data_IF_484955381182
#
_entry.id   IF_484955381182
#
_cell.length_a   1.000
_cell.length_b   1.000
_cell.length_c   1.000
_cell.angle_alpha   90.00
_cell.angle_beta   90.00
_cell.angle_gamma   90.00
#
_symmetry.space_group_name_H-M   'P 1'
#
loop_
_entity.id
_entity.type
_entity.pdbx_description
1 polymer ?
#
# COMPACT_ATOMS: atom_id res chain seq x y z
N UNK A 1 6.33 10.05 2.68
CA UNK A 1 5.39 11.34 2.99
C UNK A 1 5.44 11.92 1.09
N UNK A 2 4.12 12.08 1.30
CA UNK A 2 4.02 13.34 0.19
C UNK A 2 3.76 14.69 0.60
N UNK A 3 4.80 15.29 0.08
CA UNK A 3 5.28 16.62 0.35
C UNK A 3 3.61 17.11 -0.50
N UNK A 4 2.45 17.43 0.54
CA UNK A 4 1.20 18.39 -0.39
C UNK A 4 1.89 19.53 -0.03
N UNK A 5 1.74 20.58 -0.97
CA UNK A 5 2.12 21.92 -1.83
C UNK A 5 1.58 22.83 -0.90
N UNK A 6 2.21 23.38 0.03
CA UNK A 6 1.47 24.86 1.13
C UNK A 6 1.34 24.11 2.08
N UNK A 7 1.47 22.80 2.69
CA UNK A 7 1.40 22.16 4.03
C UNK A 7 2.89 22.33 4.64
N UNK A 8 3.02 22.69 6.10
CA UNK A 8 4.23 22.77 7.06
C UNK A 8 4.41 21.03 6.53
N UNK A 9 6.29 21.32 6.93
CA UNK A 9 6.36 19.87 6.65
C UNK A 9 6.09 18.65 7.94
N UNK A 10 5.34 17.73 7.15
CA UNK A 10 4.49 16.64 8.58
C UNK A 10 5.61 15.93 8.51
N UNK A 11 5.99 15.31 9.75
CA UNK A 11 6.67 14.37 10.78
C UNK A 11 6.66 13.07 9.21
N UNK A 12 7.26 12.71 8.93
CA UNK A 12 7.43 11.58 8.51
C UNK A 12 7.48 10.12 8.82
N UNK A 13 6.43 9.45 8.67
CA UNK A 13 6.43 7.76 9.16
C UNK A 13 7.80 6.81 8.92
N UNK A 14 7.59 6.01 9.94
CA UNK A 14 9.23 5.51 9.62
C UNK A 14 8.77 4.19 8.93
N UNK A 15 7.69 3.34 8.44
CA UNK A 15 7.24 2.77 7.45
C UNK A 15 5.92 2.80 6.89
N UNK A 16 5.90 2.37 6.00
CA UNK A 16 4.86 2.49 5.43
C UNK A 16 3.59 0.82 5.12
N UNK A 17 2.56 0.50 5.60
CA UNK A 17 1.83 -0.60 5.38
C UNK A 17 0.42 -0.38 4.43
N UNK A 18 1.00 -0.86 2.79
CA UNK A 18 -0.21 -0.34 2.13
C UNK A 18 -1.14 -2.01 2.25
N UNK A 19 -2.18 -1.73 1.77
CA UNK A 19 -3.06 -2.88 1.32
C UNK A 19 -3.94 -2.47 -0.33
N UNK A 20 -4.15 -2.97 -0.89
CA UNK A 20 -4.18 -2.98 -2.60
C UNK A 20 -4.03 -1.21 -2.77
N UNK A 21 -3.48 -0.52 -3.10
CA UNK A 21 -3.72 1.18 -2.57
C UNK A 21 -3.83 1.12 -4.33
N UNK A 22 -4.64 2.42 -4.40
CA UNK A 22 -4.55 3.33 -5.48
C UNK A 22 -3.47 4.29 -5.57
N UNK A 23 -2.77 3.87 -6.73
CA UNK A 23 -1.34 4.68 -6.78
C UNK A 23 -1.22 5.47 -7.98
N UNK A 24 -1.65 4.79 -9.48
CA UNK A 24 -1.28 5.57 -10.00
C UNK A 24 -2.69 6.51 -11.14
N UNK A 25 -2.60 7.70 -11.58
CA UNK A 25 -3.43 8.26 -12.19
C UNK A 25 -3.72 7.94 -13.63
N UNK A 26 -2.43 7.26 -13.84
CA UNK A 26 -2.54 6.80 -15.28
C UNK A 26 -3.38 6.00 -16.03
N UNK A 27 -3.06 4.84 -16.82
CA UNK A 27 -4.17 3.94 -17.42
C UNK A 27 -4.60 2.88 -16.94
N UNK A 28 -3.95 2.79 -15.30
CA UNK A 28 -4.58 1.59 -14.45
C UNK A 28 -4.99 2.54 -13.57
N UNK A 29 -5.63 3.57 -13.53
CA UNK A 29 -6.00 4.46 -12.47
C UNK A 29 -7.84 4.11 -11.94
N UNK A 30 -8.07 4.12 -10.72
CA UNK A 30 -9.34 3.86 -10.29
C UNK A 30 -9.41 5.48 -9.97
N UNK A 31 -10.63 5.74 -11.19
CA UNK A 31 -10.80 6.71 -11.79
C UNK A 31 -11.77 7.70 -10.62
N UNK A 32 -12.65 7.05 -9.71
CA UNK A 32 -13.58 7.45 -9.17
C UNK A 32 -12.77 7.98 -8.14
N UNK A 33 -11.76 7.24 -7.40
CA UNK A 33 -10.30 7.87 -6.25
C UNK A 33 -10.30 9.20 -7.00
N UNK A 34 -9.37 9.53 -8.09
CA UNK A 34 -9.33 10.41 -8.47
C UNK A 34 -10.03 11.70 -8.69
N UNK A 35 -11.13 11.45 -9.25
CA UNK A 35 -11.99 12.59 -9.66
C UNK A 35 -12.42 13.13 -8.47
N UNK A 36 -12.46 12.09 -7.03
CA UNK A 36 -12.97 12.46 -5.58
C UNK A 36 -11.93 13.58 -4.94
N UNK A 37 -10.68 12.98 -5.23
CA UNK A 37 -9.53 13.75 -4.91
C UNK A 37 -8.82 15.32 -5.22
N UNK A 38 -9.37 15.18 -6.87
CA UNK A 38 -8.64 16.26 -7.58
C UNK A 38 -9.81 17.19 -8.80
N UNK A 39 -11.35 16.21 -8.34
CA UNK A 39 -11.95 16.61 -9.67
C UNK A 39 -11.83 16.07 -10.93
N UNK A 40 -11.99 16.77 -11.80
CA UNK A 40 -12.49 16.42 -13.46
C UNK A 40 -11.09 16.50 -14.11
N UNK A 41 -10.19 17.20 -13.67
CA UNK A 41 -9.29 17.89 -14.72
C UNK A 41 -7.73 16.78 -14.69
N UNK A 42 -7.82 16.23 -15.37
CA UNK A 42 -6.38 15.25 -15.93
C UNK A 42 -5.20 15.81 -15.36
N UNK A 43 -4.92 16.89 -15.49
CA UNK A 43 -3.78 17.63 -14.73
C UNK A 43 -3.56 17.84 -13.57
N UNK A 44 -4.42 18.09 -12.74
CA UNK A 44 -4.86 17.82 -11.18
C UNK A 44 -4.67 16.20 -10.47
N UNK A 45 -5.30 15.71 -11.51
CA UNK A 45 -5.30 13.94 -11.26
C UNK A 45 -3.69 13.32 -11.45
N UNK A 46 -3.44 13.78 -12.61
CA UNK A 46 -1.90 13.32 -12.82
C UNK A 46 -0.78 13.88 -11.20
N UNK A 47 -1.08 14.93 -11.25
CA UNK A 47 -0.48 15.66 -9.76
C UNK A 47 -0.20 14.54 -8.68
N UNK A 48 -1.09 13.90 -8.38
CA UNK A 48 -1.44 12.62 -7.18
C UNK A 48 -1.11 11.47 -7.59
N UNK A 49 -0.55 11.12 -8.81
CA UNK A 49 0.28 9.95 -9.35
C UNK A 49 1.68 9.77 -8.37
N UNK A 50 1.70 8.29 -7.64
CA UNK A 50 2.39 8.54 -6.35
C UNK A 50 3.56 7.47 -7.17
N UNK A 51 3.98 6.96 -8.18
CA UNK A 51 4.76 6.06 -8.84
C UNK A 51 6.07 7.26 -8.96
N UNK A 52 5.37 8.81 -9.33
CA UNK A 52 6.11 9.44 -9.84
C UNK A 52 7.00 10.33 -9.00
N UNK A 53 6.45 10.51 -7.41
CA UNK A 53 6.86 10.81 -6.29
C UNK A 53 7.97 10.29 -5.24
N UNK A 54 7.81 8.80 -5.55
CA UNK A 54 8.87 8.11 -4.77
C UNK A 54 10.32 9.01 -4.93
N UNK A 55 11.14 8.93 -3.77
CA UNK A 55 12.33 9.24 -3.86
C UNK A 55 13.30 8.34 -3.15
N UNK A 56 14.69 8.88 -3.29
CA UNK A 56 15.57 7.95 -2.34
C UNK A 56 14.99 8.19 -0.37
N UNK A 57 14.02 9.45 -0.49
CA UNK A 57 13.61 9.80 1.42
C UNK A 57 12.27 8.90 1.68
N UNK A 58 11.71 8.21 0.75
CA UNK A 58 10.36 7.77 1.17
C UNK A 58 10.92 6.40 2.06
N UNK A 59 9.62 6.30 3.16
CA UNK A 59 10.22 5.41 4.00
C UNK A 59 9.82 4.02 3.17
N UNK A 60 10.52 2.88 4.25
CA UNK A 60 10.20 1.39 3.61
C UNK A 60 9.04 1.46 3.28
N UNK A 61 8.35 0.37 2.42
CA UNK A 61 7.07 -0.01 2.49
C UNK A 61 6.97 -0.92 2.38
N UNK A 62 5.58 -1.89 3.09
CA UNK A 62 5.21 -3.06 2.76
C UNK A 62 3.74 -3.13 2.41
N UNK A 63 3.91 -3.78 1.21
CA UNK A 63 2.90 -3.65 0.40
C UNK A 63 2.36 -4.80 -0.53
N UNK A 64 0.83 -5.14 0.32
CA UNK A 64 0.14 -6.53 -0.58
C UNK A 64 -1.21 -5.89 -1.11
N UNK A 65 -1.62 -7.24 -2.35
CA UNK A 65 -2.70 -6.72 -3.17
C UNK A 65 -3.16 -8.13 -3.74
N UNK A 66 -3.97 -8.41 -4.26
CA UNK A 66 -4.36 -9.63 -5.27
C UNK A 66 -4.62 -9.01 -6.74
N UNK A 67 -4.66 -10.43 -7.44
CA UNK A 67 -4.35 -10.20 -8.81
C UNK A 67 -5.93 -10.00 -9.69
N UNK A 68 -6.62 -10.73 -8.65
CA UNK A 68 -7.85 -10.44 -9.19
C UNK A 68 -8.94 -9.25 -8.96
N UNK A 69 -8.47 -8.43 -8.40
CA UNK A 69 -9.09 -7.03 -8.16
C UNK A 69 -9.33 -5.89 -9.36
N UNK A 70 -10.69 -6.40 -9.69
CA UNK A 70 -10.83 -5.46 -10.70
C UNK A 70 -11.50 -4.14 -10.40
N UNK A 71 -11.47 -3.51 -9.16
CA UNK A 71 -11.43 -2.08 -8.72
C UNK A 71 -10.29 -1.33 -8.79
N UNK A 72 -9.13 -1.91 -8.37
CA UNK A 72 -8.49 -1.06 -8.09
C UNK A 72 -6.90 -2.18 -8.86
N UNK A 73 -6.49 -1.75 -10.01
CA UNK A 73 -5.86 -2.92 -11.15
C UNK A 73 -4.70 -3.10 -10.31
N UNK A 74 -4.32 -4.55 -10.41
CA UNK A 74 -2.80 -5.05 -9.55
C UNK A 74 -1.78 -4.20 -10.15
N UNK A 75 -1.67 -3.83 -11.05
CA UNK A 75 -1.08 -2.52 -11.96
C UNK A 75 -0.28 -1.55 -11.09
N UNK A 76 -1.19 -0.93 -10.21
CA UNK A 76 -0.98 0.20 -9.23
C UNK A 76 -0.10 -0.49 -8.09
N UNK A 77 0.22 -1.79 -7.59
CA UNK A 77 1.32 -1.77 -6.75
C UNK A 77 2.85 -2.39 -7.44
N UNK A 78 2.22 -2.80 -8.77
CA UNK A 78 3.54 -3.13 -9.75
C UNK A 78 4.67 -1.96 -10.21
N UNK A 79 3.31 -0.92 -10.35
CA UNK A 79 3.92 0.22 -10.81
C UNK A 79 4.75 0.57 -9.49
N UNK A 80 4.29 1.27 -8.50
CA UNK A 80 4.56 1.18 -6.99
C UNK A 80 6.20 0.76 -6.33
N UNK A 81 6.33 -0.68 -6.89
CA UNK A 81 7.20 -1.63 -6.40
C UNK A 81 8.12 -1.54 -7.32
N UNK A 82 8.14 -1.24 -8.48
CA UNK A 82 8.85 -0.78 -9.69
C UNK A 82 9.87 0.32 -9.38
N UNK A 83 8.71 1.78 -8.67
CA UNK A 83 9.24 3.10 -8.13
C UNK A 83 10.19 3.04 -7.02
N UNK A 84 10.05 2.41 -5.86
CA UNK A 84 10.64 2.39 -4.97
C UNK A 84 11.99 1.97 -5.06
N UNK A 85 11.98 0.18 -6.09
CA UNK A 85 13.09 -0.38 -6.50
C UNK A 85 14.31 0.70 -7.24
N UNK A 86 13.69 1.41 -8.16
CA UNK A 86 14.57 2.39 -8.76
C UNK A 86 14.87 3.38 -7.88
N UNK A 87 14.37 4.00 -6.87
CA UNK A 87 14.92 4.93 -5.48
C UNK A 87 15.76 3.98 -4.79
N UNK A 88 16.03 2.97 -4.91
CA UNK A 88 16.73 2.36 -3.73
C UNK A 88 16.09 2.53 -2.10
N UNK A 89 14.46 2.66 -2.17
CA UNK A 89 13.93 2.84 -1.20
C UNK A 89 13.28 0.69 -0.78
N UNK A 90 13.68 0.40 0.86
CA UNK A 90 13.44 -1.02 0.99
C UNK A 90 11.62 -1.32 0.51
N UNK A 91 11.27 -2.38 0.28
CA UNK A 91 9.95 -2.34 0.23
C UNK A 91 10.01 -4.19 -0.11
N UNK A 92 8.62 -4.37 0.54
CA UNK A 92 8.08 -5.75 0.40
C UNK A 92 6.94 -5.87 0.17
N UNK A 93 6.44 -6.95 -1.20
CA UNK A 93 5.24 -6.87 -1.41
C UNK A 93 5.07 -8.42 -1.74
N UNK A 94 3.92 -8.54 -1.39
CA UNK A 94 2.72 -9.99 -1.78
C UNK A 94 1.62 -9.93 -2.56
N UNK A 95 2.01 -10.32 -3.54
CA UNK A 95 0.44 -10.67 -4.39
C UNK A 95 -0.30 -12.21 -4.54
N UNK A 96 -1.37 -11.61 -3.71
CA UNK A 96 -1.99 -13.07 -3.85
C UNK A 96 -2.71 -13.14 -5.40
N UNK A 97 -3.18 -14.72 -5.68
CA UNK A 97 -3.52 -14.52 -6.54
C UNK A 97 -4.96 -14.24 -7.05
N UNK A 98 -5.60 -14.57 -5.55
CA UNK A 98 -6.88 -14.78 -5.33
C UNK A 98 -7.68 -13.67 -4.54
N UNK A 99 -8.59 -12.98 -4.85
CA UNK A 99 -9.23 -12.16 -4.26
C UNK A 99 -9.56 -10.83 -4.90
N UNK A 100 -11.26 -9.96 -4.65
CA UNK A 100 -11.59 -8.85 -5.16
C UNK A 100 -11.27 -7.75 -3.85
N UNK A 101 -11.15 -6.72 -4.42
CA UNK A 101 -11.01 -5.70 -3.44
C UNK A 101 -11.47 -5.22 -2.25
N UNK A 102 -10.78 -4.43 -1.13
CA UNK A 102 -11.49 -4.79 0.21
C UNK A 102 -11.42 -5.77 1.05
N UNK A 103 -10.72 -6.80 1.03
CA UNK A 103 -11.03 -7.54 1.90
C UNK A 103 -10.23 -7.88 2.97
N UNK A 104 -9.68 -6.42 3.60
CA UNK A 104 -9.22 -6.16 4.46
C UNK A 104 -8.31 -7.56 5.06
N UNK A 105 -8.60 -8.03 6.92
CA UNK A 105 -8.06 -9.12 6.99
C UNK A 105 -8.57 -10.39 6.92
N UNK A 106 -9.29 -10.61 5.91
CA UNK A 106 -9.64 -11.70 4.72
C UNK A 106 -10.38 -12.90 5.87
N UNK A 107 -11.08 -12.06 7.05
CA UNK A 107 -11.40 -13.08 8.38
C UNK A 107 -12.72 -13.11 7.63
N UNK A 108 -13.65 -14.03 8.56
CA UNK A 108 -15.52 -14.26 8.37
C UNK A 108 -16.44 -12.70 8.17
N UNK A 109 -16.01 -12.10 9.02
CA UNK A 109 -16.46 -10.14 8.94
C UNK A 109 -16.17 -9.46 7.42
N UNK A 110 -15.43 -10.18 6.78
CA UNK A 110 -15.48 -9.14 5.61
C UNK A 110 -15.72 -10.09 4.44
N UNK A 111 -16.90 -10.97 4.59
CA UNK A 111 -17.36 -11.95 3.88
C UNK A 111 -16.76 -12.30 2.40
N UNK A 112 -15.16 -12.59 2.55
CA UNK A 112 -14.29 -13.11 1.63
C UNK A 112 -13.36 -13.60 2.39
N UNK A 113 -13.19 -14.37 3.26
CA UNK A 113 -12.60 -15.22 3.97
C UNK A 113 -11.45 -16.09 3.35
N UNK A 114 -9.90 -15.87 3.80
CA UNK A 114 -9.36 -16.66 3.38
C UNK A 114 -8.12 -16.58 3.79
N UNK A 115 -7.59 -18.09 4.64
CA UNK A 115 -6.82 -18.28 5.79
C UNK A 115 -4.99 -17.83 5.13
N UNK A 116 -4.90 -18.46 3.82
CA UNK A 116 -4.27 -18.01 2.85
C UNK A 116 -3.49 -16.68 2.82
N UNK A 117 -4.67 -15.62 2.36
CA UNK A 117 -4.50 -13.95 2.42
C UNK A 117 -4.32 -13.64 3.32
N UNK A 118 -5.22 -13.61 4.52
CA UNK A 118 -4.79 -13.05 5.99
C UNK A 118 -3.06 -13.26 6.56
N UNK A 119 -2.83 -14.21 6.26
CA UNK A 119 -1.42 -14.04 6.58
C UNK A 119 -0.44 -12.44 6.20
N UNK A 120 -1.05 -12.02 5.37
CA UNK A 120 -0.53 -10.86 5.24
C UNK A 120 0.07 -9.78 6.34
N UNK A 121 -1.14 -10.17 7.17
CA UNK A 121 -0.88 -9.24 8.85
C UNK A 121 0.65 -9.60 9.34
N UNK A 122 0.64 -11.14 9.61
CA UNK A 122 1.21 -11.78 10.10
C UNK A 122 3.15 -11.37 9.24
N UNK A 123 2.82 -11.48 7.97
CA UNK A 123 3.71 -11.05 7.17
C UNK A 123 4.65 -9.56 7.49
N UNK A 124 3.38 -8.46 7.55
CA UNK A 124 3.45 -7.30 7.66
C UNK A 124 4.00 -7.32 8.92
N UNK A 125 3.95 -7.83 10.12
CA UNK A 125 4.63 -8.18 11.29
C UNK A 125 5.56 -8.32 11.17
N UNK A 126 5.99 -9.48 10.86
CA UNK A 126 7.38 -9.92 10.69
C UNK A 126 8.58 -9.03 10.35
N UNK A 127 7.68 -8.35 8.71
CA UNK A 127 8.59 -7.46 8.00
C UNK A 127 8.75 -6.44 9.04
N UNK A 128 8.26 -6.00 9.65
CA UNK A 128 8.48 -4.84 10.96
C UNK A 128 9.40 -5.15 12.24
N UNK A 129 9.23 -6.32 12.41
CA UNK A 129 10.36 -6.93 13.61
C UNK A 129 12.00 -6.85 12.57
N UNK A 130 11.74 -7.60 11.24
CA UNK A 130 13.30 -7.63 10.66
C UNK A 130 13.93 -6.03 10.63
N UNK A 131 12.83 -4.94 10.09
CA UNK A 131 13.40 -3.96 9.92
C UNK A 131 13.43 -3.03 10.91
N UNK A 132 13.40 -2.91 11.90
CA UNK A 132 13.02 -2.34 12.93
C UNK A 132 13.54 -2.54 14.17
N UNK A 133 13.78 -3.62 14.25
CA UNK A 133 13.72 -4.91 15.50
C UNK A 133 12.47 -4.63 16.86
N UNK A 134 11.09 -4.32 16.30
CA UNK A 134 9.81 -3.76 16.69
C UNK A 134 9.32 -5.45 17.23
N UNK A 135 9.82 -5.48 18.34
CA UNK A 135 9.24 -6.98 18.89
C UNK A 135 7.58 -6.05 19.45
N UNK A 136 6.57 -7.07 18.35
CA UNK A 136 5.31 -6.77 19.48
C UNK A 136 5.36 -8.19 20.31
N UNK A 137 5.30 -7.81 21.59
CA UNK A 137 5.28 -8.62 22.76
C UNK A 137 3.76 -9.55 22.07
N UNK A 138 4.03 -11.12 22.10
CA UNK A 138 3.70 -12.16 22.03
C UNK A 138 2.43 -12.11 23.00
N UNK A 139 1.30 -11.80 23.33
CA UNK A 139 0.39 -11.81 24.34
C UNK A 139 0.23 -13.12 24.50
N UNK A 140 1.15 -13.94 25.25
CA UNK A 140 0.64 -14.69 26.06
C UNK A 140 0.21 -13.97 27.32
N UNK A 141 -1.05 -14.35 27.40
CA UNK A 141 -1.47 -13.85 28.94
C UNK A 141 -1.27 -15.65 29.29
N UNK A 142 0.01 -14.75 30.67
CA UNK A 142 -0.41 -15.94 31.62
C UNK A 142 -1.37 -16.06 32.21
N UNK A 143 -2.30 -17.44 32.12
CA UNK A 143 -3.22 -17.99 32.93
C UNK A 143 -2.53 -19.01 33.98
#
# INVERSE_FOLDING_TARGET
VLAVPGLPEQPCPDAVILGYPVITAGEYAHRGSFVQLAGEDPAAQQAFSLEDKITPRTPPVFVWHTMEDETVPVENTLLLVSALHRAGVPCEAHLFEKGCHGTSLSTAEVNHPSAHRSRWLTLAREWLDDTFDFHLGTGETDG
#
